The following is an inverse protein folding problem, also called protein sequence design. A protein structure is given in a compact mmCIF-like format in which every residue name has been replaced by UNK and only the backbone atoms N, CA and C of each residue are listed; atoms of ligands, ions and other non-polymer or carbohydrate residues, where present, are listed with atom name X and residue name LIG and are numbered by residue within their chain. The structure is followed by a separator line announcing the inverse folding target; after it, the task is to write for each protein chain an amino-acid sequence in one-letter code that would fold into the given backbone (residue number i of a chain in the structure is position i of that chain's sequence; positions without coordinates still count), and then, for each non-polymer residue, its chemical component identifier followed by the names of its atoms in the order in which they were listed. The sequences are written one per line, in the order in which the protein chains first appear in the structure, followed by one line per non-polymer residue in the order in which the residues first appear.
data_IF_751943806666
#
_entry.id   IF_751943806666
#
_cell.length_a   1.000
_cell.length_b   1.000
_cell.length_c   1.000
_cell.angle_alpha   90.00
_cell.angle_beta   90.00
_cell.angle_gamma   90.00
#
_symmetry.space_group_name_H-M   'P 1'
#
loop_
_entity.id
_entity.type
_entity.pdbx_description
1 polymer ?
#
# COMPACT_ATOMS: atom_id res chain seq x y z
N UNK A 1 3.21 -6.06 -8.60
CA UNK A 1 2.69 -6.97 -9.90
C UNK A 1 2.80 -5.20 -11.06
N UNK A 2 3.08 -5.47 -12.06
CA UNK A 2 3.16 -4.13 -12.86
C UNK A 2 1.86 -3.74 -13.17
N UNK A 3 1.76 -2.33 -13.36
CA UNK A 3 0.64 -1.28 -13.60
C UNK A 3 -0.24 -1.67 -14.72
N UNK A 4 -1.37 -1.77 -15.24
CA UNK A 4 -2.30 -1.73 -16.11
C UNK A 4 -2.79 -0.14 -16.90
N UNK A 5 -2.90 -0.22 -18.04
CA UNK A 5 -3.67 1.13 -18.65
C UNK A 5 -2.70 2.47 -18.20
N UNK A 6 -3.15 3.04 -17.90
CA UNK A 6 -2.40 4.58 -17.21
C UNK A 6 -1.31 4.08 -16.50
N UNK A 7 -1.30 3.17 -15.54
CA UNK A 7 -0.36 2.69 -14.87
C UNK A 7 0.74 1.71 -15.40
N UNK A 8 1.24 2.02 -16.85
CA UNK A 8 1.85 1.04 -17.61
C UNK A 8 3.05 1.32 -17.70
N UNK A 9 4.15 0.50 -17.00
CA UNK A 9 5.54 0.48 -17.04
C UNK A 9 5.56 0.83 -15.31
N UNK A 10 4.45 0.95 -14.45
CA UNK A 10 4.77 1.57 -12.94
C UNK A 10 4.60 0.02 -12.61
N UNK A 11 5.18 -0.30 -11.71
CA UNK A 11 5.30 -1.53 -10.51
C UNK A 11 5.07 -1.19 -9.35
N UNK A 12 3.88 -2.12 -8.58
CA UNK A 12 3.86 -1.94 -7.29
C UNK A 12 3.85 -3.45 -6.42
N UNK A 13 4.64 -2.77 -5.37
CA UNK A 13 4.17 -4.14 -4.20
C UNK A 13 3.87 -3.13 -3.27
N UNK A 14 3.50 -4.78 -2.69
CA UNK A 14 2.91 -4.18 -0.77
C UNK A 14 3.19 -5.60 -0.06
N UNK A 15 3.65 -5.13 0.63
CA UNK A 15 3.82 -5.88 2.14
C UNK A 15 2.41 -5.81 3.39
N UNK A 16 2.64 -7.58 3.00
CA UNK A 16 1.10 -7.66 3.92
C UNK A 16 1.43 -8.77 5.35
N UNK A 17 0.72 -8.99 6.46
CA UNK A 17 0.96 -10.03 7.67
C UNK A 17 -1.20 -10.54 7.10
N UNK A 18 -1.26 -9.85 8.22
CA UNK A 18 -3.25 -9.98 8.35
C UNK A 18 -3.51 -8.81 7.51
N UNK A 19 -2.86 -7.76 7.92
CA UNK A 19 -3.24 -6.53 6.92
C UNK A 19 -2.24 -5.85 5.58
N UNK A 20 -2.65 -5.17 4.93
CA UNK A 20 -1.71 -4.61 3.60
C UNK A 20 -1.04 -3.68 4.74
N UNK A 21 0.11 -3.47 4.84
CA UNK A 21 1.33 -2.69 5.53
C UNK A 21 2.51 -1.51 4.84
N UNK A 22 2.74 -2.10 3.80
CA UNK A 22 3.15 -0.48 3.13
C UNK A 22 3.46 -1.22 1.92
N UNK A 23 3.00 -0.05 0.95
CA UNK A 23 2.82 -0.20 -0.56
C UNK A 23 4.26 0.62 -1.27
N UNK A 24 4.80 0.27 -1.58
CA UNK A 24 6.21 1.04 -2.36
C UNK A 24 5.69 1.06 -4.01
N UNK A 25 6.15 2.40 -4.72
CA UNK A 25 5.71 1.78 -6.54
C UNK A 25 7.47 2.04 -7.03
N UNK A 26 7.36 1.40 -8.22
CA UNK A 26 8.50 1.75 -8.68
C UNK A 26 8.20 2.27 -10.48
N UNK A 27 9.51 2.52 -11.35
CA UNK A 27 9.15 2.57 -13.01
C UNK A 27 10.05 1.42 -13.66
N UNK A 28 10.60 0.31 -11.78
CA UNK A 28 10.94 -0.94 -12.56
C UNK A 28 11.09 -2.10 -11.78
N UNK A 29 11.32 -3.04 -12.57
CA UNK A 29 10.49 -4.46 -12.05
C UNK A 29 11.06 -4.78 -10.81
N UNK A 30 10.18 -4.68 -10.01
CA UNK A 30 10.24 -4.93 -8.61
C UNK A 30 10.18 -6.55 -7.83
N UNK A 31 9.66 -7.28 -8.98
CA UNK A 31 9.56 -8.72 -9.37
C UNK A 31 10.72 -9.23 -8.09
N UNK A 32 11.71 -9.51 -8.79
CA UNK A 32 13.49 -9.68 -7.68
C UNK A 32 13.52 -9.35 -6.24
N UNK A 33 12.68 -8.24 -6.03
CA UNK A 33 12.91 -7.70 -4.92
C UNK A 33 14.34 -6.79 -4.45
N UNK A 34 15.12 -6.63 -5.34
CA UNK A 34 16.87 -5.93 -5.36
C UNK A 34 16.03 -4.61 -5.68
N UNK A 35 15.10 -4.38 -6.14
CA UNK A 35 14.77 -2.61 -6.37
C UNK A 35 13.85 -2.25 -5.27
N UNK A 36 14.23 -1.25 -4.47
CA UNK A 36 13.76 -0.42 -3.33
C UNK A 36 12.76 0.42 -3.66
N UNK A 37 11.58 0.52 -3.69
CA UNK A 37 10.53 1.52 -4.65
C UNK A 37 10.17 2.63 -3.65
N UNK A 38 9.93 3.65 -3.94
CA UNK A 38 9.21 4.93 -3.10
C UNK A 38 8.17 4.09 -2.49
N UNK A 39 8.09 4.57 -1.02
CA UNK A 39 6.39 4.29 -0.31
C UNK A 39 5.71 5.27 -0.24
N UNK A 40 4.83 4.91 -1.20
CA UNK A 40 3.63 5.79 -1.31
C UNK A 40 2.35 5.29 -0.48
N UNK A 41 2.68 4.52 0.67
CA UNK A 41 1.50 4.46 1.78
C UNK A 41 1.80 3.08 2.68
N UNK A 42 2.02 3.44 4.26
CA UNK A 42 2.24 2.39 5.09
C UNK A 42 1.03 2.54 6.21
N UNK A 43 1.32 1.63 6.71
CA UNK A 43 0.50 1.49 8.20
C UNK A 43 0.76 3.50 9.08
N UNK A 44 -0.15 3.83 9.48
CA UNK A 44 -1.61 3.62 10.28
C UNK A 44 -2.52 3.68 8.51
N UNK A 45 -2.08 4.60 7.68
CA UNK A 45 -2.59 4.61 6.77
C UNK A 45 -3.46 3.46 6.22
N UNK A 46 -4.65 3.28 5.60
CA UNK A 46 -5.17 1.81 5.16
C UNK A 46 -4.86 1.44 3.76
N UNK A 47 -4.59 0.26 3.30
CA UNK A 47 -4.48 0.17 2.15
C UNK A 47 -5.38 -1.13 1.79
N UNK A 48 -5.95 -0.49 0.64
CA UNK A 48 -7.19 -1.65 0.81
C UNK A 48 -6.95 -2.21 -1.38
N UNK A 49 -7.18 -3.54 -1.56
CA UNK A 49 -7.01 -4.29 -2.74
C UNK A 49 -8.28 -4.27 -2.88
N UNK A 50 -8.77 -3.81 -4.23
CA UNK A 50 -10.10 -3.96 -4.77
C UNK A 50 -10.18 -4.51 -5.93
N UNK A 51 -11.54 -5.44 -6.27
CA UNK A 51 -11.48 -5.95 -7.67
C UNK A 51 -11.59 -4.75 -8.61
N UNK A 52 -11.16 -4.46 -9.56
CA UNK A 52 -10.87 -3.51 -10.66
C UNK A 52 -12.46 -3.05 -11.56
N UNK A 53 -12.99 -4.33 -11.50
CA UNK A 53 -14.56 -4.42 -12.57
C UNK A 53 -15.34 -3.82 -11.53
N UNK A 54 -15.25 -4.57 -10.31
CA UNK A 54 -16.82 -4.49 -9.47
C UNK A 54 -16.97 -3.41 -8.29
N UNK A 55 -15.21 -3.37 -8.06
CA UNK A 55 -15.42 -2.32 -7.13
C UNK A 55 -15.07 -3.12 -5.46
N UNK A 56 -15.36 -4.10 -5.18
CA UNK A 56 -15.41 -4.83 -4.15
C UNK A 56 -14.04 -5.53 -3.85
N UNK A 57 -13.79 -5.56 -2.04
CA UNK A 57 -12.69 -5.29 -1.32
C UNK A 57 -12.42 -7.32 -1.82
N UNK A 58 -10.85 -7.50 -2.01
CA UNK A 58 -10.46 -8.46 -1.76
C UNK A 58 -9.56 -9.01 -0.91
N UNK A 59 -9.89 -9.84 -0.07
CA UNK A 59 -8.90 -10.43 1.34
C UNK A 59 -7.47 -10.64 1.02
N UNK A 60 -6.48 -10.50 2.17
CA UNK A 60 -5.49 -11.22 1.65
C UNK A 60 -5.43 -12.52 1.31
N UNK A 61 -6.39 -13.51 1.83
CA UNK A 61 -6.19 -15.06 1.53
C UNK A 61 -7.04 -15.07 0.36
N UNK A 62 -7.87 -14.01 -0.49
CA UNK A 62 -8.32 -13.96 -1.96
C UNK A 62 -7.33 -13.97 -3.09
N UNK A 63 -6.46 -13.29 -2.76
CA UNK A 63 -5.00 -12.47 -3.74
C UNK A 63 -4.48 -13.54 -4.09
N UNK A 64 -4.52 -13.75 -5.11
CA UNK A 64 -3.58 -14.59 -6.26
C UNK A 64 -3.71 -14.14 -7.34
N UNK A 65 -2.77 -15.07 -7.89
CA UNK A 65 -2.24 -14.24 -9.54
C UNK A 65 -3.00 -14.32 -10.61
N UNK A 66 -3.11 -13.40 -10.99
CA UNK A 66 -4.32 -13.45 -12.48
C UNK A 66 -5.34 -12.58 -12.27
N UNK A 67 -5.46 -11.94 -10.98
CA UNK A 67 -6.58 -11.04 -10.62
C UNK A 67 -6.08 -9.35 -11.52
N UNK A 68 -7.21 -8.63 -11.64
CA UNK A 68 -6.72 -7.37 -12.26
C UNK A 68 -7.39 -6.55 -10.63
N UNK A 69 -6.91 -6.13 -10.19
CA UNK A 69 -6.37 -5.33 -8.71
C UNK A 69 -6.40 -3.98 -8.89
N UNK A 70 -6.70 -2.79 -8.04
CA UNK A 70 -6.63 -1.60 -8.00
C UNK A 70 -6.28 -1.68 -6.34
N UNK A 71 -5.14 -0.79 -6.07
CA UNK A 71 -4.73 -0.43 -4.98
C UNK A 71 -5.35 0.83 -4.16
N UNK A 72 -5.68 0.75 -3.23
CA UNK A 72 -6.54 2.23 -2.46
C UNK A 72 -5.59 2.87 -1.26
N UNK A 73 -5.42 4.08 -0.96
CA UNK A 73 -4.85 4.30 0.02
C UNK A 73 -5.78 5.44 0.66
N UNK A 74 -6.26 5.05 1.89
CA UNK A 74 -6.98 5.67 2.95
C UNK A 74 -6.41 6.14 3.84
N UNK A 75 -6.61 7.91 3.99
CA UNK A 75 -5.79 8.27 5.09
C UNK A 75 -6.16 8.16 6.52
N UNK A 76 -5.67 7.75 7.28
CA UNK A 76 -6.00 6.67 8.93
C UNK A 76 -6.38 8.42 9.20
N UNK A 77 -7.18 8.41 10.70
CA UNK A 77 -7.45 9.42 11.78
C UNK A 77 -6.10 10.04 12.33
N UNK A 78 -6.73 11.34 12.50
CA UNK A 78 -5.32 11.83 13.43
C UNK A 78 -5.04 11.66 14.70
N UNK A 79 -5.82 10.75 14.91
CA UNK A 79 -5.26 9.96 16.64
C UNK A 79 -4.60 8.95 16.47
N UNK A 80 -4.22 8.74 15.28
CA UNK A 80 -3.61 7.10 14.91
C UNK A 80 -1.95 7.28 14.43
N UNK A 81 -2.08 9.03 14.41
CA UNK A 81 -0.75 9.55 13.47
C UNK A 81 0.47 10.03 14.59
N UNK A 82 -0.63 10.38 16.05
CA UNK A 82 0.50 10.60 17.09
C UNK A 82 2.01 9.89 17.60
N UNK A 83 2.68 10.74 17.91
CA UNK A 83 3.86 9.98 17.61
C UNK A 83 3.78 8.65 19.02
N UNK A 84 2.84 9.01 19.81
CA UNK A 84 2.67 7.46 20.82
C UNK A 84 1.87 6.27 19.66
N UNK A 85 0.75 6.91 18.92
CA UNK A 85 0.23 6.18 18.46
C UNK A 85 1.37 5.29 17.22
N UNK A 86 2.39 5.49 17.01
CA UNK A 86 2.77 5.34 15.82
C UNK A 86 3.74 3.91 15.90
N UNK A 87 4.87 4.45 17.57
CA UNK A 87 5.15 3.46 18.21
C UNK A 87 4.21 1.88 18.34
N UNK A 88 3.07 2.29 18.21
CA UNK A 88 2.40 0.68 18.21
C UNK A 88 1.77 0.37 17.34
N UNK A 89 1.66 1.45 16.05
CA UNK A 89 0.76 1.42 14.92
C UNK A 89 1.28 1.24 13.74
N UNK A 90 2.57 2.29 13.87
CA UNK A 90 3.74 2.58 12.62
C UNK A 90 4.23 1.45 12.66
N UNK A 91 5.23 1.66 10.98
CA UNK A 91 5.86 0.20 9.90
C UNK A 91 6.88 -0.33 11.33
N UNK A 92 7.83 0.85 12.10
CA UNK A 92 8.75 0.16 12.71
C UNK A 92 7.73 -1.07 14.05
N UNK A 93 6.84 -0.62 14.28
CA UNK A 93 5.82 -1.33 15.50
C UNK A 93 5.97 -3.16 14.49
N UNK A 94 5.38 -2.80 13.44
CA UNK A 94 4.99 -4.13 12.69
C UNK A 94 6.88 -4.52 11.55
N UNK A 95 7.59 -4.20 12.30
CA UNK A 95 9.05 -4.96 11.97
C UNK A 95 9.59 -3.89 10.84
N UNK A 96 9.84 -2.97 10.17
CA UNK A 96 10.01 -1.91 9.42
C UNK A 96 10.15 -0.66 9.94
N UNK A 97 11.60 -1.01 10.59
CA UNK A 97 12.09 0.05 11.38
C UNK A 97 12.71 1.42 10.48
N UNK A 98 12.73 0.75 8.93
CA UNK A 98 13.42 1.40 8.09
C UNK A 98 12.94 2.62 7.70
N UNK A 99 11.25 2.19 7.80
CA UNK A 99 9.90 3.05 6.82
C UNK A 99 9.34 4.61 7.51
N UNK A 100 9.77 5.23 7.47
CA UNK A 100 9.36 6.87 8.08
C UNK A 100 7.90 6.57 7.46
N UNK A 101 7.01 6.76 8.77
CA UNK A 101 5.87 6.89 8.05
C UNK A 101 5.65 8.61 7.56
N UNK A 102 5.08 8.94 6.38
CA UNK A 102 4.63 10.16 5.74
C UNK A 102 3.52 9.91 5.75
N UNK A 103 2.09 10.79 6.53
CA UNK A 103 0.81 10.89 6.19
C UNK A 103 0.37 11.07 5.15
N UNK A 104 -0.33 10.07 4.22
CA UNK A 104 -1.11 10.63 3.53
C UNK A 104 -2.37 12.07 3.47
N UNK A 105 -2.12 12.52 2.50
CA UNK A 105 -3.12 14.05 2.16
C UNK A 105 -4.40 13.27 1.91
N UNK A 106 -4.93 14.12 3.24
CA UNK A 106 -6.53 13.79 2.78
C UNK A 106 -7.68 14.60 1.92
N UNK A 107 -7.34 13.78 0.44
CA UNK A 107 -8.07 14.10 -0.42
C UNK A 107 -8.48 13.16 -1.36
N UNK A 108 -10.06 13.32 -1.29
CA UNK A 108 -10.98 12.46 -1.91
C UNK A 108 -10.58 11.91 -3.17
N UNK A 109 -10.21 10.44 -3.97
CA UNK A 109 -10.28 9.83 -5.15
C UNK A 109 -9.32 9.96 -5.19
N UNK A 110 -7.73 9.99 -4.98
CA UNK A 110 -6.91 9.27 -5.50
C UNK A 110 -6.29 7.83 -5.12
N UNK A 111 -6.54 6.93 -6.20
CA UNK A 111 -5.83 5.48 -6.27
C UNK A 111 -4.20 5.47 -6.28
N UNK A 112 -3.99 4.44 -5.80
CA UNK A 112 -2.55 4.34 -5.35
C UNK A 112 -1.76 4.18 -7.20
N UNK A 113 -2.34 2.46 -7.26
CA UNK A 113 -2.23 1.90 -9.08
C UNK A 113 -3.28 1.01 -9.15
#
# INVERSE_FOLDING_TARGET
AEGLGACRGDWMRVAFQNENLIAWRSDRDMRSGEVQGEVVACVPDLICIIDTETGEPITTEQLRYGLRVTVLGIPSSDKLRTPAALKVIGPAAFGYPEVDFVPMAKTPGVGLA
#
